data_IF_610717795998
#
_entry.id   IF_610717795998
#
_cell.length_a   1.000
_cell.length_b   1.000
_cell.length_c   1.000
_cell.angle_alpha   90.00
_cell.angle_beta   90.00
_cell.angle_gamma   90.00
#
_symmetry.space_group_name_H-M   'P 1'
#
loop_
_entity.id
_entity.type
_entity.pdbx_description
1 polymer ?
#
# COMPACT_ATOMS: atom_id res chain seq x y z
N UNK A 1 8.29 1.72 2.15
CA UNK A 1 7.75 2.96 1.26
C UNK A 1 7.59 3.02 -0.21
N UNK A 2 7.81 1.53 -0.52
CA UNK A 2 8.62 1.14 -1.57
C UNK A 2 7.59 -0.04 -2.85
N UNK A 3 6.45 -0.72 -2.04
CA UNK A 3 5.67 -1.21 -2.99
C UNK A 3 4.06 -0.81 -2.18
N UNK A 4 2.87 -0.91 -3.29
CA UNK A 4 1.98 -0.52 -3.14
C UNK A 4 1.14 -1.86 -3.48
N UNK A 5 0.09 -2.30 -2.93
CA UNK A 5 -0.98 -3.54 -2.59
C UNK A 5 -1.92 -3.00 -3.55
N UNK A 6 -2.45 -3.43 -4.98
CA UNK A 6 -3.91 -3.21 -5.52
C UNK A 6 -4.59 -4.80 -5.19
N UNK A 7 -6.14 -4.21 -5.24
CA UNK A 7 -6.73 -5.42 -4.80
C UNK A 7 -8.14 -5.68 -5.81
N UNK A 8 -8.61 -6.66 -6.32
CA UNK A 8 -9.43 -6.47 -7.25
C UNK A 8 -10.84 -7.48 -6.77
N UNK A 9 -11.83 -7.12 -5.99
CA UNK A 9 -12.37 -7.84 -4.97
C UNK A 9 -13.41 -8.28 -6.54
N UNK A 10 -13.67 -9.66 -6.45
CA UNK A 10 -14.46 -10.37 -7.19
C UNK A 10 -15.84 -10.98 -6.90
N UNK A 11 -16.72 -11.29 -7.05
CA UNK A 11 -17.82 -11.96 -6.53
C UNK A 11 -17.92 -12.99 -7.25
N UNK A 12 -19.14 -13.86 -6.56
CA UNK A 12 -19.40 -15.69 -6.86
C UNK A 12 -19.85 -16.15 -8.30
N UNK A 13 -20.56 -14.74 -8.78
CA UNK A 13 -20.58 -14.93 -10.12
C UNK A 13 -19.36 -14.26 -11.20
N UNK A 14 -18.68 -13.73 -10.81
CA UNK A 14 -18.16 -13.26 -11.99
C UNK A 14 -16.65 -14.65 -12.01
N UNK A 15 -16.21 -14.79 -13.34
CA UNK A 15 -15.29 -16.01 -13.24
C UNK A 15 -13.57 -15.19 -13.16
N UNK A 16 -13.16 -16.09 -12.07
CA UNK A 16 -11.75 -15.23 -11.34
C UNK A 16 -10.89 -15.00 -12.28
N UNK A 17 -11.12 -16.11 -13.58
CA UNK A 17 -9.99 -15.98 -14.73
C UNK A 17 -10.02 -14.89 -15.01
N UNK A 18 -11.20 -14.40 -15.55
CA UNK A 18 -11.43 -12.92 -16.40
C UNK A 18 -10.99 -11.75 -15.31
N UNK A 19 -10.74 -11.83 -14.05
CA UNK A 19 -10.19 -10.98 -13.20
C UNK A 19 -9.26 -10.82 -13.22
N UNK A 20 -8.48 -11.96 -13.54
CA UNK A 20 -7.11 -12.52 -13.43
C UNK A 20 -6.15 -11.93 -15.04
N UNK A 21 -7.02 -12.00 -15.56
CA UNK A 21 -6.51 -11.34 -17.13
C UNK A 21 -6.47 -9.92 -17.18
N UNK A 22 -7.90 -9.33 -16.71
CA UNK A 22 -8.00 -8.04 -16.69
C UNK A 22 -6.63 -7.76 -15.86
N UNK A 23 -6.16 -8.15 -14.33
CA UNK A 23 -5.26 -7.37 -13.89
C UNK A 23 -3.98 -7.75 -14.42
N UNK A 24 -3.71 -9.00 -15.30
CA UNK A 24 -2.20 -9.44 -16.00
C UNK A 24 -2.08 -8.05 -17.21
N UNK A 25 -3.38 -7.86 -17.83
CA UNK A 25 -3.54 -6.56 -18.84
C UNK A 25 -3.16 -5.24 -18.06
N UNK A 26 -3.43 -5.11 -17.30
CA UNK A 26 -3.63 -3.57 -16.25
C UNK A 26 -1.49 -3.86 -15.71
N UNK A 27 -1.38 -5.12 -15.55
CA UNK A 27 0.24 -5.15 -14.88
C UNK A 27 0.94 -4.76 -16.01
N UNK A 28 0.89 -5.65 -17.38
CA UNK A 28 0.99 -5.53 -18.38
C UNK A 28 1.71 -4.04 -19.06
N UNK A 29 0.45 -3.42 -18.49
CA UNK A 29 0.03 -1.70 -19.24
C UNK A 29 1.18 -1.03 -18.22
N UNK A 30 1.50 -1.20 -16.82
CA UNK A 30 2.14 -0.49 -15.72
C UNK A 30 3.28 -0.56 -16.22
N UNK A 31 4.03 -2.01 -16.60
CA UNK A 31 5.59 -2.14 -17.15
C UNK A 31 5.84 -1.29 -18.82
N UNK A 32 4.55 -1.00 -19.18
CA UNK A 32 4.71 -0.74 -20.55
C UNK A 32 4.85 0.73 -20.88
N UNK A 33 3.89 1.53 -19.94
CA UNK A 33 4.00 2.51 -19.61
C UNK A 33 5.23 3.49 -19.05
N UNK A 34 5.83 2.88 -17.60
CA UNK A 34 6.57 3.18 -16.89
C UNK A 34 8.16 2.27 -17.11
N UNK A 35 8.11 1.83 -17.76
CA UNK A 35 9.45 0.60 -18.50
C UNK A 35 10.68 1.64 -18.98
N UNK A 36 10.49 3.00 -19.08
CA UNK A 36 11.35 3.97 -19.68
C UNK A 36 11.31 5.16 -18.99
N UNK A 37 11.61 5.26 -17.48
CA UNK A 37 11.51 6.52 -17.28
C UNK A 37 13.22 6.39 -16.49
N UNK A 38 13.79 7.27 -17.47
CA UNK A 38 15.43 7.67 -17.07
C UNK A 38 15.21 9.02 -15.83
N UNK A 39 15.76 8.26 -14.84
CA UNK A 39 15.92 9.53 -13.55
C UNK A 39 17.36 10.80 -14.25
N UNK A 40 17.62 11.49 -13.63
CA UNK A 40 18.58 12.68 -13.54
C UNK A 40 19.92 11.38 -13.16
N UNK A 41 20.13 10.66 -12.62
CA UNK A 41 20.92 9.76 -12.22
C UNK A 41 21.37 8.82 -13.59
N UNK A 42 21.01 8.82 -14.69
CA UNK A 42 20.50 7.50 -15.33
C UNK A 42 20.32 6.31 -15.59
N UNK A 43 19.06 6.61 -13.75
CA UNK A 43 19.09 4.77 -13.92
C UNK A 43 17.34 4.50 -14.19
N UNK A 44 17.47 3.93 -14.93
CA UNK A 44 16.13 3.62 -15.58
C UNK A 44 15.06 2.78 -14.45
N UNK A 45 14.33 3.56 -14.32
CA UNK A 45 13.25 3.04 -13.15
C UNK A 45 12.17 2.04 -14.00
N UNK A 46 12.10 0.67 -13.10
CA UNK A 46 11.47 -0.09 -13.75
C UNK A 46 10.64 -0.88 -12.29
N UNK A 47 9.20 -1.13 -12.38
CA UNK A 47 8.54 -1.66 -11.23
C UNK A 47 8.65 -3.42 -11.23
N UNK A 48 8.39 -4.01 -10.31
CA UNK A 48 8.08 -5.53 -9.81
C UNK A 48 6.79 -5.58 -10.14
N UNK A 49 5.99 -6.35 -10.34
CA UNK A 49 4.48 -6.70 -10.71
C UNK A 49 4.24 -8.27 -10.28
N UNK A 50 3.84 -7.94 -9.03
CA UNK A 50 3.61 -9.98 -8.64
C UNK A 50 2.37 -10.26 -8.65
N UNK A 51 1.75 -10.69 -8.80
CA UNK A 51 -0.14 -11.42 -9.16
C UNK A 51 -0.17 -12.58 -8.17
N UNK A 52 -1.13 -12.51 -7.33
CA UNK A 52 -1.61 -13.63 -6.75
C UNK A 52 -2.84 -14.07 -6.99
N UNK A 53 -3.66 -14.82 -6.12
CA UNK A 53 -5.56 -15.08 -6.39
C UNK A 53 -5.75 -16.04 -5.09
N UNK A 54 -6.84 -15.69 -4.41
CA UNK A 54 -7.19 -16.53 -3.56
C UNK A 54 -8.17 -15.84 -2.79
N UNK A 55 -8.39 -16.59 -1.67
CA UNK A 55 -9.39 -15.35 -0.17
C UNK A 55 -8.22 -15.31 0.79
N UNK A 56 -9.07 -13.55 1.44
CA UNK A 56 -8.03 -13.05 2.55
C UNK A 56 -9.48 -12.53 3.17
N UNK A 57 -8.77 -11.94 4.28
CA UNK A 57 -9.78 -11.34 5.48
C UNK A 57 -9.28 -10.02 5.72
N UNK A 58 -9.66 -9.65 5.76
CA UNK A 58 -9.95 -8.06 6.02
C UNK A 58 -10.29 -8.06 7.32
N UNK A 59 -9.93 -7.56 8.57
CA UNK A 59 -9.78 -6.91 9.74
C UNK A 59 -9.37 -5.28 10.07
N UNK A 60 -10.26 -4.68 10.55
CA UNK A 60 -10.15 -3.73 11.47
C UNK A 60 -9.30 -3.59 12.81
N UNK A 61 -8.14 -3.29 12.45
CA UNK A 61 -7.65 -3.25 14.19
C UNK A 61 -7.48 -1.49 14.97
N UNK A 62 -7.05 -1.90 16.24
CA UNK A 62 -6.71 -0.62 17.03
C UNK A 62 -8.11 -0.34 17.78
N UNK A 63 -8.38 0.95 18.81
CA UNK A 63 -9.77 0.98 19.82
C UNK A 63 -9.81 2.42 19.23
N UNK A 64 -10.62 2.86 19.49
CA UNK A 64 -11.12 4.52 19.57
C UNK A 64 -10.86 5.34 18.18
N UNK A 65 -9.85 6.23 18.58
CA UNK A 65 -9.44 7.42 17.99
C UNK A 65 -8.56 6.47 16.46
N UNK A 66 -8.15 5.69 16.84
CA UNK A 66 -6.51 5.50 15.98
C UNK A 66 -6.64 4.02 16.09
N UNK A 67 -7.19 3.86 14.62
CA UNK A 67 -8.11 2.79 14.12
C UNK A 67 -6.45 2.13 12.99
N UNK A 68 -6.88 0.87 12.50
CA UNK A 68 -5.74 0.88 11.26
C UNK A 68 -6.51 -0.68 10.66
N UNK A 69 -5.98 -1.56 9.61
CA UNK A 69 -6.74 -2.52 8.94
C UNK A 69 -5.20 -3.15 8.67
N UNK A 70 -5.54 -4.41 8.86
CA UNK A 70 -4.47 -5.72 8.42
C UNK A 70 -5.22 -6.38 7.26
N UNK A 71 -4.28 -7.40 5.97
CA UNK A 71 -5.04 -7.80 5.28
C UNK A 71 -4.37 -9.72 5.71
N UNK A 72 -5.21 -10.29 5.75
CA UNK A 72 -4.26 -11.75 5.78
C UNK A 72 -4.95 -13.04 5.28
N UNK A 73 -4.14 -13.60 4.43
CA UNK A 73 -4.41 -14.65 4.01
C UNK A 73 -3.77 -15.17 3.01
N UNK A 74 -3.68 -16.40 2.05
CA UNK A 74 -2.45 -17.08 1.00
C UNK A 74 -2.42 -16.10 0.29
N UNK A 75 -3.37 -14.72 -0.32
CA UNK A 75 -2.93 -14.67 -1.39
C UNK A 75 -1.96 -13.33 -1.58
N UNK A 76 -1.91 -13.09 0.26
CA UNK A 76 -0.66 -11.57 0.13
C UNK A 76 0.62 -12.54 0.28
N UNK A 77 0.57 -13.51 1.53
CA UNK A 77 1.78 -14.22 1.51
C UNK A 77 2.62 -14.50 0.19
N UNK A 78 2.03 -15.09 -0.68
CA UNK A 78 2.13 -15.45 -2.46
C UNK A 78 2.69 -14.08 -3.30
N UNK A 79 1.85 -13.39 -3.34
CA UNK A 79 2.43 -12.06 -3.70
C UNK A 79 3.59 -11.27 -2.97
N UNK A 80 4.11 -11.63 -2.22
CA UNK A 80 5.24 -11.17 -1.42
C UNK A 80 6.19 -11.98 -1.87
N UNK A 81 6.25 -13.65 -1.77
CA UNK A 81 7.05 -14.59 -2.13
C UNK A 81 7.36 -14.09 -3.91
N UNK A 82 6.03 -14.08 -4.83
CA UNK A 82 6.44 -14.01 -5.98
C UNK A 82 7.26 -12.82 -6.49
N UNK A 83 6.99 -11.67 -5.24
CA UNK A 83 7.54 -10.16 -6.01
C UNK A 83 9.23 -10.36 -5.59
N UNK A 84 9.32 -11.23 -4.55
CA UNK A 84 11.21 -11.88 -4.04
C UNK A 84 11.91 -12.89 -4.80
N UNK A 85 11.09 -13.25 -5.84
CA UNK A 85 11.62 -13.66 -6.93
C UNK A 85 11.55 -12.83 -8.49
N UNK A 86 10.69 -11.78 -8.23
CA UNK A 86 10.80 -11.10 -9.69
C UNK A 86 11.61 -9.83 -9.92
N UNK A 87 12.21 -10.26 -11.18
CA UNK A 87 13.49 -9.26 -11.73
C UNK A 87 12.78 -7.77 -11.77
N UNK A 88 13.17 -6.92 -12.27
CA UNK A 88 12.95 -5.76 -12.76
C UNK A 88 12.45 -5.73 -14.29
N UNK A 89 11.01 -5.09 -14.11
CA UNK A 89 10.53 -5.26 -15.40
C UNK A 89 9.52 -6.36 -15.93
N UNK A 90 9.50 -7.66 -14.36
CA UNK A 90 8.57 -8.79 -14.92
C UNK A 90 7.49 -8.65 -14.49
N UNK A 91 6.32 -9.47 -15.03
CA UNK A 91 5.10 -9.79 -14.68
C UNK A 91 5.14 -11.06 -14.31
N UNK A 92 5.14 -11.18 -12.76
CA UNK A 92 5.69 -12.86 -12.21
C UNK A 92 3.98 -13.39 -10.93
N UNK A 93 3.41 -14.14 -12.02
CA UNK A 93 2.16 -14.75 -10.98
C UNK A 93 2.41 -16.28 -10.34
N UNK A 94 2.11 -16.01 -9.02
CA UNK A 94 1.76 -16.91 -8.19
C UNK A 94 0.99 -18.20 -8.54
N UNK A 95 1.47 -19.67 -8.07
CA UNK A 95 0.73 -20.67 -8.46
C UNK A 95 -0.59 -20.82 -8.60
N UNK A 96 -1.18 -19.84 -7.43
CA UNK A 96 -2.53 -19.76 -7.13
C UNK A 96 -3.05 -19.38 -8.51
N UNK A 97 -2.66 -17.80 -8.69
CA UNK A 97 -3.23 -17.37 -9.73
C UNK A 97 -3.05 -18.03 -11.52
N UNK A 98 -1.88 -18.53 -11.46
CA UNK A 98 -1.93 -19.33 -13.27
C UNK A 98 -2.71 -20.13 -12.96
N UNK A 99 -3.35 -20.96 -11.93
CA UNK A 99 -4.02 -22.33 -12.16
C UNK A 99 -5.32 -21.84 -12.38
N UNK A 100 -6.18 -20.53 -12.20
CA UNK A 100 -7.32 -20.07 -13.16
C UNK A 100 -6.64 -19.58 -14.46
N UNK A 101 -5.73 -19.32 -15.09
CA UNK A 101 -5.06 -19.24 -16.36
C UNK A 101 -5.20 -20.17 -17.22
N UNK A 102 -5.67 -20.02 -18.60
CA UNK A 102 -5.27 -20.91 -19.77
C UNK A 102 -3.98 -20.02 -20.34
N UNK A 103 -3.16 -21.96 -20.09
CA UNK A 103 -1.69 -21.45 -20.77
C UNK A 103 -1.71 -20.88 -22.34
N UNK A 104 -2.72 -21.25 -23.06
CA UNK A 104 -3.12 -20.99 -24.45
C UNK A 104 -3.10 -19.48 -24.31
N UNK A 105 -3.59 -18.67 -23.69
CA UNK A 105 -3.69 -17.01 -23.68
C UNK A 105 -2.90 -16.38 -23.62
N UNK A 106 -1.51 -17.04 -23.12
CA UNK A 106 -0.45 -16.12 -22.96
C UNK A 106 0.77 -16.33 -23.12
N UNK A 107 1.94 -15.75 -23.64
CA UNK A 107 3.30 -16.08 -23.92
C UNK A 107 3.44 -15.95 -22.26
N UNK A 108 4.24 -17.14 -21.71
CA UNK A 108 4.70 -17.61 -20.37
C UNK A 108 6.17 -18.48 -20.38
N UNK A 109 6.87 -18.24 -19.18
CA UNK A 109 7.88 -18.64 -18.99
C UNK A 109 7.33 -19.62 -17.31
N UNK A 110 7.67 -20.72 -17.35
CA UNK A 110 7.38 -21.30 -16.46
C UNK A 110 8.56 -21.66 -15.55
N UNK A 111 9.32 -21.03 -14.09
CA UNK A 111 10.20 -21.13 -13.17
C UNK A 111 10.45 -22.66 -12.49
N UNK A 112 11.54 -23.07 -12.15
CA UNK A 112 11.13 -24.52 -11.06
C UNK A 112 10.98 -24.37 -9.78
N UNK A 113 10.45 -22.81 -8.83
CA UNK A 113 10.12 -22.35 -8.06
C UNK A 113 8.27 -22.59 -8.39
N UNK A 114 8.17 -22.61 -9.88
CA UNK A 114 6.61 -22.75 -10.56
C UNK A 114 5.68 -21.56 -9.92
N UNK A 115 6.66 -20.60 -10.16
CA UNK A 115 6.06 -19.50 -10.89
C UNK A 115 6.22 -18.77 -12.10
N UNK A 116 5.43 -17.85 -12.50
CA UNK A 116 5.18 -18.43 -14.07
C UNK A 116 5.51 -16.42 -14.26
N UNK A 117 6.31 -16.13 -15.08
CA UNK A 117 6.38 -14.88 -15.73
C UNK A 117 5.60 -14.62 -17.13
N UNK A 118 5.04 -13.74 -17.07
CA UNK A 118 3.92 -12.99 -18.59
C UNK A 118 5.22 -12.29 -19.06
N UNK A 119 4.86 -12.63 -20.35
CA UNK A 119 5.73 -11.79 -21.17
C UNK A 119 4.30 -11.00 -22.22
N UNK A 120 3.96 -11.64 -22.66
CA UNK A 120 2.19 -11.00 -23.40
C UNK A 120 1.05 -11.72 -23.26
N UNK A 121 0.26 -10.77 -23.26
CA UNK A 121 -1.31 -11.54 -23.83
C UNK A 121 -1.49 -11.66 -24.93
N UNK A 122 -2.01 -13.49 -25.74
CA UNK A 122 -2.19 -13.33 -26.85
C UNK A 122 -3.52 -13.56 -27.35
N UNK A 123 -4.37 -14.17 -26.53
CA UNK A 123 -5.67 -14.06 -26.88
C UNK A 123 -6.79 -13.58 -25.24
N UNK A 124 -7.59 -13.28 -25.67
CA UNK A 124 -8.59 -12.67 -24.44
C UNK A 124 -9.85 -14.05 -24.43
N UNK A 125 -9.27 -14.44 -23.12
CA UNK A 125 -10.09 -15.47 -22.44
C UNK A 125 -11.66 -15.57 -22.62
N UNK A 126 -12.42 -13.75 -23.11
CA UNK A 126 -14.02 -13.78 -23.13
C UNK A 126 -13.90 -13.56 -24.55
N UNK A 127 -13.27 -14.22 -25.40
CA UNK A 127 -13.75 -14.07 -26.90
C UNK A 127 -13.55 -15.94 -27.09
N UNK A 128 -14.61 -16.07 -27.73
CA UNK A 128 -15.02 -17.59 -28.31
C UNK A 128 -13.83 -18.10 -29.34
N UNK A 129 -13.42 -16.86 -30.15
CA UNK A 129 -12.65 -17.22 -31.57
C UNK A 129 -11.29 -16.66 -31.08
N UNK A 130 -10.57 -18.06 -30.73
CA UNK A 130 -9.31 -18.50 -30.12
C UNK A 130 -8.02 -18.05 -31.42
N UNK A 131 -8.81 -17.45 -32.60
CA UNK A 131 -7.80 -17.07 -34.01
C UNK A 131 -7.00 -15.96 -33.94
N UNK A 132 -7.67 -14.88 -33.32
CA UNK A 132 -7.58 -13.58 -33.71
C UNK A 132 -6.46 -12.65 -32.22
N UNK A 133 -5.46 -12.47 -32.97
CA UNK A 133 -4.79 -12.16 -31.22
C UNK A 133 -5.18 -10.52 -30.61
N UNK A 134 -4.65 -10.76 -29.74
CA UNK A 134 -5.30 -9.80 -28.80
C UNK A 134 -5.20 -8.05 -29.04
N UNK A 135 -5.91 -7.36 -29.73
CA UNK A 135 -5.84 -6.10 -29.98
C UNK A 135 -6.49 -5.39 -28.99
N UNK A 136 -6.84 -5.68 -28.18
CA UNK A 136 -7.61 -4.81 -27.27
C UNK A 136 -6.20 -3.97 -26.62
N UNK A 137 -4.94 -4.22 -26.28
CA UNK A 137 -3.91 -4.00 -26.15
C UNK A 137 -3.47 -2.36 -25.87
N UNK A 138 -3.33 -2.11 -27.30
CA UNK A 138 -3.10 -1.06 -28.38
C UNK A 138 -4.08 0.08 -28.06
N UNK A 139 -5.60 -0.18 -27.67
CA UNK A 139 -6.96 0.66 -27.48
C UNK A 139 -6.36 1.63 -26.20
N UNK A 140 -5.87 0.24 -25.14
CA UNK A 140 -5.94 0.80 -23.67
C UNK A 140 -4.86 1.78 -23.58
N UNK A 141 -3.85 1.06 -24.19
CA UNK A 141 -2.61 2.10 -24.37
C UNK A 141 -3.11 3.64 -24.67
N UNK A 142 -3.63 3.46 -25.82
CA UNK A 142 -4.07 5.10 -26.22
C UNK A 142 -5.10 5.36 -25.51
N UNK A 143 -5.72 4.99 -24.20
CA UNK A 143 -6.92 5.20 -23.27
C UNK A 143 -6.15 6.16 -22.42
N UNK A 144 -5.03 5.47 -22.04
CA UNK A 144 -4.25 5.83 -20.67
C UNK A 144 -3.52 7.23 -20.70
N UNK A 145 -2.71 7.42 -21.95
CA UNK A 145 -2.27 8.75 -22.52
C UNK A 145 -3.49 10.11 -22.19
N UNK A 146 -4.58 9.90 -22.47
CA UNK A 146 -5.46 10.96 -21.96
C UNK A 146 -5.48 11.75 -20.80
N UNK A 147 -5.74 10.67 -19.54
CA UNK A 147 -5.72 10.89 -17.99
C UNK A 147 -4.36 11.57 -17.09
N UNK A 148 -3.40 11.23 -17.99
CA UNK A 148 -2.27 11.56 -17.29
C UNK A 148 -2.02 12.92 -17.19
N UNK A 149 -2.19 13.62 -18.84
CA UNK A 149 -2.03 15.24 -18.53
C UNK A 149 -3.03 15.64 -17.96
N UNK A 150 -4.10 15.51 -17.35
CA UNK A 150 -5.52 16.09 -16.50
C UNK A 150 -4.87 15.89 -14.91
N UNK A 151 -3.92 15.06 -14.54
CA UNK A 151 -3.83 14.74 -13.00
C UNK A 151 -3.02 15.79 -12.68
N UNK A 152 -2.13 16.27 -13.20
CA UNK A 152 -1.13 17.76 -12.77
C UNK A 152 -1.82 18.93 -12.86
N UNK A 153 -3.06 19.16 -13.15
CA UNK A 153 -3.65 20.76 -12.76
C UNK A 153 -5.05 19.30 -11.71
N UNK A 154 -5.08 18.94 -11.02
CA UNK A 154 -6.16 18.15 -10.39
C UNK A 154 -6.43 18.48 -9.10
N UNK A 155 -4.95 18.62 -8.47
CA UNK A 155 -4.73 18.88 -6.99
C UNK A 155 -5.84 20.84 -6.72
N UNK A 156 -5.19 21.57 -8.02
CA UNK A 156 -5.41 22.68 -7.38
C UNK A 156 -7.39 23.04 -7.78
N UNK A 157 -7.90 22.34 -8.19
CA UNK A 157 -9.53 22.40 -8.93
C UNK A 157 -9.91 21.37 -7.10
N UNK A 158 -9.64 20.69 -7.18
CA UNK A 158 -10.21 19.91 -5.66
C UNK A 158 -10.42 20.69 -4.66
N UNK A 159 -9.52 21.82 -4.65
CA UNK A 159 -9.27 22.52 -3.12
C UNK A 159 -10.34 23.49 -3.31
N UNK A 160 -10.48 23.80 -4.36
CA UNK A 160 -11.33 25.30 -4.01
C UNK A 160 -12.86 25.02 -3.53
N UNK A 161 -13.05 25.53 -2.57
CA UNK A 161 -14.19 25.46 -1.95
C UNK A 161 -15.10 26.22 -2.21
N UNK A 162 -14.71 27.54 -3.22
CA UNK A 162 -16.52 28.33 -3.77
C UNK A 162 -16.69 27.71 -4.71
N UNK A 163 -17.98 27.46 -4.49
CA UNK A 163 -19.63 27.40 -4.92
C UNK A 163 -19.72 27.84 -6.47
N UNK A 164 -18.63 28.81 -6.59
CA UNK A 164 -18.90 29.70 -7.96
C UNK A 164 -18.45 28.66 -9.19
N UNK A 165 -18.57 27.21 -8.91
CA UNK A 165 -18.09 26.38 -10.57
C UNK A 165 -19.08 26.73 -11.64
N UNK A 166 -18.33 26.86 -12.95
CA UNK A 166 -19.31 26.44 -13.86
C UNK A 166 -19.90 25.39 -14.17
N UNK A 167 -20.98 25.49 -15.15
CA UNK A 167 -21.33 24.02 -15.15
C UNK A 167 -20.78 22.84 -16.05
N UNK A 168 -19.79 23.63 -16.83
CA UNK A 168 -18.57 22.74 -17.41
C UNK A 168 -17.83 21.99 -16.18
N UNK A 169 -17.31 22.74 -15.52
CA UNK A 169 -16.49 22.38 -14.20
C UNK A 169 -16.70 21.64 -13.39
N UNK A 170 -18.16 21.33 -12.98
CA UNK A 170 -18.86 20.42 -12.60
C UNK A 170 -18.99 19.30 -12.74
N UNK A 171 -19.16 19.22 -14.42
CA UNK A 171 -19.03 17.90 -15.00
C UNK A 171 -17.34 17.22 -14.82
N UNK A 172 -17.03 18.10 -15.55
CA UNK A 172 -15.35 17.45 -15.03
C UNK A 172 -14.60 17.17 -14.14
N UNK A 173 -15.32 17.53 -12.65
CA UNK A 173 -15.04 17.22 -11.56
C UNK A 173 -15.75 15.77 -11.25
N UNK A 174 -17.30 15.82 -12.00
CA UNK A 174 -17.80 14.54 -11.62
C UNK A 174 -17.27 13.36 -12.70
N UNK A 175 -16.54 14.02 -13.98
CA UNK A 175 -15.91 12.51 -14.42
C UNK A 175 -14.76 12.25 -13.68
N UNK A 176 -14.20 13.04 -13.35
CA UNK A 176 -12.67 12.55 -12.29
C UNK A 176 -13.38 11.97 -11.39
N UNK A 177 -14.10 12.54 -10.53
CA UNK A 177 -14.39 11.67 -9.58
C UNK A 177 -14.99 10.36 -9.97
N UNK A 178 -15.70 10.09 -11.25
CA UNK A 178 -16.01 8.60 -11.65
C UNK A 178 -15.13 7.80 -11.65
N UNK A 179 -13.92 7.83 -11.89
CA UNK A 179 -12.93 6.90 -11.35
C UNK A 179 -12.48 6.36 -10.53
N UNK A 180 -13.40 6.97 -8.98
CA UNK A 180 -13.75 6.20 -7.58
C UNK A 180 -14.86 6.84 -7.49
N UNK A 181 -15.81 5.86 -7.13
CA UNK A 181 -17.28 5.77 -7.33
C UNK A 181 -17.41 5.49 -5.81
N UNK A 182 -16.78 4.99 -5.54
CA UNK A 182 -16.54 4.55 -4.16
C UNK A 182 -16.85 6.16 -2.94
N UNK A 183 -16.14 7.22 -3.70
CA UNK A 183 -15.95 8.71 -2.76
C UNK A 183 -17.79 8.56 -2.74
N UNK A 184 -18.50 8.58 -3.95
CA UNK A 184 -20.01 8.67 -3.64
C UNK A 184 -20.63 7.73 -2.68
N UNK A 185 -20.32 6.63 -2.70
CA UNK A 185 -21.04 5.65 -1.57
C UNK A 185 -21.10 5.97 -0.43
N UNK A 186 -19.45 6.43 0.00
CA UNK A 186 -18.86 7.33 1.00
C UNK A 186 -20.16 8.09 1.75
N UNK A 187 -20.04 9.18 0.84
CA UNK A 187 -20.97 10.15 1.31
C UNK A 187 -22.69 10.36 1.27
N UNK A 188 -23.18 9.01 0.61
CA UNK A 188 -24.12 8.31 0.57
C UNK A 188 -24.46 7.80 1.96
N UNK A 189 -23.43 6.99 2.70
CA UNK A 189 -23.51 6.26 3.73
C UNK A 189 -22.92 7.16 4.63
N UNK A 190 -22.14 8.30 4.82
CA UNK A 190 -22.25 9.19 6.32
C UNK A 190 -21.11 8.66 6.82
N UNK A 191 -20.11 7.52 6.01
CA UNK A 191 -18.76 7.22 7.11
C UNK A 191 -17.82 7.70 7.50
N UNK A 192 -17.81 9.56 6.71
CA UNK A 192 -16.66 9.91 6.75
C UNK A 192 -16.00 10.06 8.36
N UNK A 193 -16.87 10.26 9.54
CA UNK A 193 -16.07 10.03 11.22
C UNK A 193 -15.80 8.25 10.91
N UNK A 194 -16.11 7.44 10.62
CA UNK A 194 -15.06 6.11 10.60
C UNK A 194 -14.15 6.37 9.82
N UNK A 195 -14.06 6.54 8.82
CA UNK A 195 -13.13 6.66 7.91
C UNK A 195 -11.78 7.46 8.66
N UNK A 196 -11.99 8.19 9.08
CA UNK A 196 -11.14 9.81 9.95
C UNK A 196 -10.44 8.71 10.62
N UNK A 197 -11.04 7.93 11.23
CA UNK A 197 -9.93 7.10 12.44
C UNK A 197 -9.21 6.42 11.74
N UNK A 198 -8.75 6.04 10.30
CA UNK A 198 -8.17 5.24 9.92
C UNK A 198 -6.64 6.40 9.18
N UNK A 199 -6.99 7.67 9.32
CA UNK A 199 -5.84 8.67 8.96
C UNK A 199 -5.05 8.58 10.15
N UNK A 200 -3.68 8.55 9.69
CA UNK A 200 -2.78 9.59 10.94
C UNK A 200 -2.62 11.23 11.49
N UNK A 201 -2.83 10.97 12.34
CA UNK A 201 -2.45 12.30 13.33
C UNK A 201 -2.16 13.39 12.66
N UNK A 202 -0.79 13.67 11.73
CA UNK A 202 -0.74 14.96 11.24
C UNK A 202 -1.68 15.30 10.14
N UNK A 203 -2.31 14.05 9.17
CA UNK A 203 -3.15 14.86 8.10
C UNK A 203 -4.34 14.63 8.68
N UNK A 204 -4.71 14.53 10.07
CA UNK A 204 -5.91 14.69 10.08
C UNK A 204 -5.89 16.37 10.90
N UNK A 205 -4.63 16.61 11.65
CA UNK A 205 -4.57 17.81 11.94
C UNK A 205 -4.68 19.20 11.34
N UNK A 206 -3.86 18.72 9.79
CA UNK A 206 -4.47 19.41 8.26
C UNK A 206 -5.26 19.53 7.89
N UNK A 207 -5.96 18.59 7.77
CA UNK A 207 -7.93 18.29 7.84
C UNK A 207 -8.48 19.47 8.37
N UNK A 208 -8.18 18.87 9.76
CA UNK A 208 -9.10 20.25 10.63
C UNK A 208 -8.74 21.75 10.75
N UNK A 209 -7.45 21.94 10.42
CA UNK A 209 -7.19 22.91 10.16
C UNK A 209 -7.39 23.95 8.79
N UNK A 210 -8.25 23.41 7.53
CA UNK A 210 -8.43 23.38 6.41
C UNK A 210 -6.85 23.84 5.68
N UNK A 211 -6.25 23.14 6.10
CA UNK A 211 -4.59 23.86 5.25
C UNK A 211 -4.51 22.64 4.15
N UNK A 212 -4.10 23.05 2.98
CA UNK A 212 -3.55 22.04 2.21
C UNK A 212 -2.54 21.01 2.35
N UNK A 213 -2.65 19.89 2.20
CA UNK A 213 -1.72 18.47 2.56
C UNK A 213 -0.50 18.51 1.64
N UNK A 214 -0.29 20.07 1.11
CA UNK A 214 1.41 19.67 0.61
C UNK A 214 1.97 20.33 1.87
N UNK A 215 1.79 21.02 2.54
CA UNK A 215 2.14 21.67 3.89
C UNK A 215 3.14 20.67 4.85
N UNK A 216 2.80 19.28 4.42
CA UNK A 216 2.96 17.81 5.11
C UNK A 216 4.41 17.90 4.58
N UNK A 217 4.51 17.68 3.07
CA UNK A 217 5.40 18.02 2.50
C UNK A 217 6.90 18.03 2.49
N UNK A 218 7.60 17.70 3.35
CA UNK A 218 8.87 18.37 3.56
C UNK A 218 10.00 17.59 4.09
N UNK A 219 11.19 17.76 3.49
CA UNK A 219 12.57 17.14 3.98
C UNK A 219 12.67 17.03 5.52
N UNK A 220 12.77 16.37 6.80
CA UNK A 220 13.12 16.52 8.17
C UNK A 220 13.69 15.13 8.23
N UNK A 221 14.81 15.67 9.71
CA UNK A 221 15.13 14.75 10.33
C UNK A 221 14.26 14.11 11.25
N UNK A 222 14.34 13.19 11.02
CA UNK A 222 13.08 12.42 12.45
C UNK A 222 13.76 11.15 12.90
N UNK A 223 13.34 10.33 14.01
CA UNK A 223 13.49 8.82 14.38
C UNK A 223 12.78 7.76 14.57
N UNK A 224 12.98 6.92 13.66
CA UNK A 224 12.39 6.32 12.88
C UNK A 224 12.65 4.89 13.64
N UNK A 225 11.16 4.40 13.96
CA UNK A 225 11.66 2.66 14.85
C UNK A 225 10.46 1.40 14.25
N UNK A 226 11.29 0.85 13.57
CA UNK A 226 10.04 -0.19 13.18
C UNK A 226 10.70 -1.77 14.51
N UNK A 227 9.36 -2.34 14.27
CA UNK A 227 8.94 -2.73 15.12
C UNK A 227 8.40 -4.44 14.48
N UNK A 228 9.03 -5.22 14.29
CA UNK A 228 9.03 -6.36 14.01
C UNK A 228 8.06 -7.75 14.99
N UNK A 229 7.49 -8.15 14.82
CA UNK A 229 7.09 -9.37 16.36
C UNK A 229 6.41 -10.55 15.34
N UNK A 230 6.80 -11.55 15.88
CA UNK A 230 6.62 -12.96 15.26
C UNK A 230 5.75 -13.70 16.06
N UNK A 231 4.59 -13.87 15.92
CA UNK A 231 3.32 -14.74 16.64
C UNK A 231 3.90 -15.83 16.49
N UNK A 232 3.60 -16.77 17.75
CA UNK A 232 3.13 -18.27 17.40
C UNK A 232 2.14 -18.79 16.17
N UNK A 233 2.47 -20.12 15.78
CA UNK A 233 1.43 -20.83 14.51
C UNK A 233 0.10 -21.00 15.22
N UNK A 234 -0.74 -19.54 14.51
CA UNK A 234 -2.20 -20.24 15.19
C UNK A 234 -3.11 -19.35 14.29
N UNK A 235 -4.11 -20.01 14.07
CA UNK A 235 -5.34 -19.50 13.00
C UNK A 235 -5.71 -18.51 13.04
N UNK A 236 -5.84 -17.85 11.36
CA UNK A 236 -5.87 -16.41 11.39
C UNK A 236 -6.94 -15.28 12.20
N UNK A 237 -8.10 -16.15 12.72
CA UNK A 237 -8.37 -15.42 13.68
C UNK A 237 -7.88 -14.86 15.27
N UNK A 238 -7.27 -15.79 15.73
CA UNK A 238 -6.52 -15.68 16.71
C UNK A 238 -4.65 -14.83 16.66
N UNK A 239 -4.40 -14.87 15.34
CA UNK A 239 -3.55 -13.97 14.75
C UNK A 239 -3.67 -12.67 14.78
N UNK A 240 -5.18 -12.48 14.16
CA UNK A 240 -5.83 -11.09 14.44
C UNK A 240 -5.83 -10.27 15.97
N UNK A 241 -6.41 -11.04 17.08
CA UNK A 241 -6.80 -10.63 17.93
C UNK A 241 -4.81 -10.57 18.20
N UNK A 242 -3.75 -11.11 18.39
CA UNK A 242 -2.73 -10.67 18.70
C UNK A 242 -2.09 -9.64 18.30
N UNK A 243 -2.26 -9.73 17.08
CA UNK A 243 -1.80 -8.16 16.03
C UNK A 243 -2.58 -6.75 16.88
N UNK A 244 -3.75 -7.61 17.11
CA UNK A 244 -4.77 -5.70 17.46
C UNK A 244 -4.02 -5.38 18.74
N UNK A 245 -3.76 -6.60 19.94
CA UNK A 245 -3.62 -5.98 21.05
C UNK A 245 -1.81 -5.74 20.95
N UNK A 246 -1.18 -6.06 20.21
CA UNK A 246 0.51 -5.51 20.14
C UNK A 246 0.07 -4.11 19.35
N UNK A 247 -0.71 -3.73 18.84
CA UNK A 247 -0.99 -2.78 17.86
C UNK A 247 -1.39 -1.55 19.09
N UNK A 248 -2.68 -1.96 19.58
CA UNK A 248 -3.49 -1.28 20.63
C UNK A 248 -2.33 -0.56 21.89
N UNK A 249 -0.98 -1.57 22.44
CA UNK A 249 -0.64 -1.61 23.20
C UNK A 249 0.89 -0.30 22.55
N UNK A 250 1.12 -1.00 21.46
CA UNK A 250 2.42 0.13 20.76
C UNK A 250 1.51 1.47 20.69
N UNK A 251 0.46 1.81 20.58
CA UNK A 251 0.01 2.80 19.92
C UNK A 251 -0.18 3.83 20.98
N UNK A 252 -0.49 3.04 22.33
CA UNK A 252 -0.41 3.58 23.97
C UNK A 252 0.78 4.38 23.95
N UNK A 253 1.54 3.69 23.84
CA UNK A 253 3.63 3.87 24.51
C UNK A 253 4.07 4.88 23.81
N UNK A 254 3.39 4.75 22.16
CA UNK A 254 4.13 5.44 21.36
C UNK A 254 3.21 6.98 21.73
N UNK A 255 2.28 7.33 21.65
CA UNK A 255 1.45 8.65 22.39
C UNK A 255 1.94 9.09 22.62
N UNK A 256 1.47 8.38 24.20
CA UNK A 256 2.58 9.06 25.12
C UNK A 256 3.70 9.77 25.20
N UNK A 257 4.62 9.32 24.54
CA UNK A 257 6.01 9.60 23.76
C UNK A 257 6.15 10.97 22.81
N UNK A 258 5.12 11.21 22.45
CA UNK A 258 4.62 11.95 20.90
C UNK A 258 5.51 11.48 19.60
N UNK A 259 5.05 10.33 19.62
CA UNK A 259 5.10 9.79 18.34
C UNK A 259 3.87 9.35 17.57
N UNK A 260 4.45 9.00 16.23
CA UNK A 260 2.86 8.53 15.18
C UNK A 260 3.36 7.31 14.93
N UNK A 261 2.13 6.36 15.29
CA UNK A 261 2.32 4.73 14.17
C UNK A 261 1.90 5.48 13.10
N UNK A 262 2.73 5.10 11.68
CA UNK A 262 2.32 5.44 10.34
C UNK A 262 1.99 4.19 9.99
N UNK A 263 2.33 3.15 9.73
CA UNK A 263 1.92 1.83 9.16
C UNK A 263 2.15 0.75 9.85
N UNK A 264 0.96 -0.01 9.38
CA UNK A 264 1.11 -1.54 10.22
C UNK A 264 0.77 -2.30 9.14
N UNK A 265 1.92 -3.50 8.51
CA UNK A 265 1.45 -4.55 7.99
C UNK A 265 1.77 -5.87 8.53
N UNK A 266 1.23 -7.10 7.69
CA UNK A 266 1.53 -8.00 8.73
C UNK A 266 1.37 -8.90 6.99
N UNK A 267 2.84 -9.54 6.87
CA UNK A 267 3.45 -10.37 6.23
C UNK A 267 3.67 -11.28 6.62
N UNK A 268 3.15 -12.53 6.08
CA UNK A 268 4.14 -14.17 6.39
C UNK A 268 4.23 -14.49 7.68
N UNK A 269 2.98 -14.13 8.41
CA UNK A 269 3.20 -14.11 9.81
C UNK A 269 3.85 -13.13 11.02
N UNK A 270 4.74 -12.66 10.35
CA UNK A 270 5.61 -11.63 11.19
C UNK A 270 4.42 -9.89 10.80
N UNK A 271 4.23 -9.51 11.85
CA UNK A 271 3.80 -8.17 12.13
C UNK A 271 4.95 -6.94 11.54
N UNK A 272 4.74 -5.92 10.65
CA UNK A 272 5.39 -4.76 10.63
C UNK A 272 4.53 -3.81 11.55
N UNK A 273 5.45 -2.85 12.28
CA UNK A 273 4.67 -1.65 12.71
C UNK A 273 5.96 -0.63 12.26
N UNK A 274 5.31 0.15 11.48
CA UNK A 274 6.00 1.80 11.21
C UNK A 274 5.83 2.99 12.28
N UNK A 275 6.61 3.27 13.22
CA UNK A 275 6.01 4.40 14.09
C UNK A 275 7.59 5.57 13.55
N UNK A 276 7.07 6.75 13.63
CA UNK A 276 8.19 7.62 13.24
C UNK A 276 8.00 8.44 14.70
N UNK A 277 8.97 9.41 14.80
CA UNK A 277 9.41 10.25 16.11
C UNK A 277 9.76 11.76 15.37
N UNK A 278 9.59 12.94 15.61
CA UNK A 278 9.58 14.41 15.03
C UNK A 278 8.83 14.68 13.44
N UNK A 279 7.36 14.02 13.53
CA UNK A 279 7.45 14.58 12.17
C UNK A 279 6.52 15.81 13.00
N UNK A 280 5.68 17.08 11.88
CA UNK A 280 5.12 18.28 12.04
C UNK A 280 3.96 18.17 13.24
N UNK A 281 4.37 18.82 14.22
CA UNK A 281 3.76 18.82 15.41
C UNK A 281 4.32 18.20 16.35
N UNK A 282 4.71 17.06 16.68
CA UNK A 282 5.55 16.38 17.23
C UNK A 282 7.16 16.40 17.41
N UNK A 283 7.43 17.65 17.21
CA UNK A 283 8.67 17.97 17.41
C UNK A 283 9.30 18.26 18.19
N UNK A 284 9.65 17.39 19.15
CA UNK A 284 10.97 17.78 20.46
C UNK A 284 12.15 17.70 20.22
N UNK A 285 13.44 18.12 21.11
CA UNK A 285 14.80 18.22 21.58
C UNK A 285 15.21 16.85 21.46
N UNK A 286 14.58 15.66 22.65
CA UNK A 286 14.46 14.48 22.70
C UNK A 286 14.37 13.17 22.14
N UNK A 287 14.09 13.39 20.75
CA UNK A 287 13.92 12.44 20.23
C UNK A 287 14.06 11.24 19.68
N UNK A 288 15.36 11.16 19.62
CA UNK A 288 16.30 10.03 19.73
C UNK A 288 16.28 9.34 21.11
N UNK A 289 16.18 10.00 22.24
CA UNK A 289 16.33 9.30 23.73
C UNK A 289 14.64 8.85 23.33
N UNK A 290 13.80 9.07 23.39
CA UNK A 290 12.03 8.76 23.18
C UNK A 290 11.76 7.56 22.54
N UNK A 291 12.44 7.92 21.76
CA UNK A 291 12.28 6.52 20.24
C UNK A 291 13.04 5.25 21.02
N UNK A 292 13.77 5.28 21.60
CA UNK A 292 14.97 4.35 22.34
C UNK A 292 13.88 4.25 23.86
N UNK A 293 13.71 4.56 24.41
CA UNK A 293 12.53 4.90 25.70
C UNK A 293 11.26 3.79 25.24
N UNK A 294 11.04 4.57 24.17
CA UNK A 294 9.68 3.83 23.42
C UNK A 294 9.90 2.39 22.72
N UNK A 295 10.79 2.23 21.76
CA UNK A 295 11.31 0.74 21.63
C UNK A 295 11.58 -0.21 22.79
N UNK A 296 12.51 -0.57 23.58
CA UNK A 296 12.47 -0.51 24.77
C UNK A 296 10.87 -1.36 25.74
N UNK A 297 10.40 -0.10 25.78
CA UNK A 297 9.01 -0.35 26.58
C UNK A 297 8.17 -1.04 25.72
N UNK A 298 8.07 -0.76 24.39
CA UNK A 298 7.31 -1.85 23.45
C UNK A 298 8.03 -3.23 23.39
N UNK A 299 9.35 -3.39 23.13
CA UNK A 299 10.13 -5.11 23.19
C UNK A 299 9.06 -5.25 24.68
N UNK A 300 9.39 -4.53 25.79
CA UNK A 300 9.28 -5.56 26.91
C UNK A 300 7.57 -5.79 27.29
N UNK A 301 6.48 -4.53 26.75
CA UNK A 301 5.48 -5.04 26.82
C UNK A 301 4.64 -6.20 26.08
N UNK A 302 5.19 -5.83 24.34
CA UNK A 302 4.94 -7.01 23.71
C UNK A 302 5.22 -8.37 24.04
N UNK A 303 6.83 -8.39 24.02
CA UNK A 303 7.07 -9.37 24.33
C UNK A 303 6.08 -10.62 25.13
N UNK A 304 5.85 -9.95 26.47
CA UNK A 304 4.84 -10.44 27.59
C UNK A 304 3.62 -10.83 26.61
N UNK A 305 2.95 -10.37 25.42
CA UNK A 305 2.03 -10.89 25.20
C UNK A 305 1.70 -12.15 24.92
N UNK A 306 0.87 -13.10 25.27
CA UNK A 306 0.64 -14.20 25.07
C UNK A 306 0.47 -14.86 23.50
N UNK A 307 1.30 -15.48 22.52
CA UNK A 307 1.53 -16.12 21.25
C UNK A 307 2.36 -14.97 20.58
N UNK A 308 3.29 -14.05 21.29
CA UNK A 308 4.24 -13.36 21.01
C UNK A 308 5.74 -14.58 21.44
N UNK A 309 6.30 -15.06 19.81
CA UNK A 309 7.07 -15.69 20.15
C UNK A 309 8.92 -14.97 20.57
N UNK A 310 8.19 -13.88 19.34
CA UNK A 310 9.56 -12.68 19.14
C UNK A 310 9.71 -11.22 18.83
N UNK A 311 10.34 -10.33 19.47
CA UNK A 311 10.26 -8.77 19.04
C UNK A 311 11.53 -8.32 18.86
N UNK A 312 11.71 -7.64 17.69
CA UNK A 312 12.72 -7.59 17.44
C UNK A 312 12.32 -5.49 16.42
N UNK A 313 13.07 -5.00 17.36
CA UNK A 313 13.22 -3.53 17.02
C UNK A 313 14.30 -2.74 16.27
N UNK A 314 14.57 -2.09 15.61
CA UNK A 314 15.42 -1.13 14.82
C UNK A 314 15.69 0.29 14.95
N UNK A 315 16.03 0.87 15.68
CA UNK A 315 16.11 2.29 15.62
C UNK A 315 16.58 2.92 14.61
N UNK A 316 16.57 4.10 14.13
CA UNK A 316 17.08 4.88 13.23
C UNK A 316 17.23 6.20 13.20
N UNK A 317 17.96 7.70 13.26
CA UNK A 317 17.78 8.77 13.06
C UNK A 317 18.50 9.79 11.88
N UNK A 318 17.98 10.42 11.51
CA UNK A 318 18.16 10.77 10.20
C UNK A 318 17.13 11.84 9.01
N UNK A 319 18.05 12.08 8.17
CA UNK A 319 16.87 13.22 7.11
C UNK A 319 16.16 12.12 5.95
N UNK A 320 14.70 12.55 6.38
CA UNK A 320 13.71 11.54 4.98
C UNK A 320 12.75 12.79 4.60
N UNK A 321 12.19 11.91 3.64
CA UNK A 321 10.98 12.72 2.73
C UNK A 321 9.83 12.41 3.74
N UNK A 322 9.10 13.64 3.96
CA UNK A 322 7.76 13.26 4.58
C UNK A 322 6.77 13.91 3.74
N UNK A 323 5.51 13.26 3.47
CA UNK A 323 4.69 13.73 2.11
C UNK A 323 3.51 13.17 2.49
N UNK A 324 2.23 13.56 1.38
CA UNK A 324 1.14 12.58 0.82
C UNK A 324 1.66 12.31 -0.89
N UNK A 325 1.55 10.98 -0.72
CA UNK A 325 2.24 10.24 -1.90
C UNK A 325 0.69 9.55 -2.63
N UNK A 326 0.80 10.20 -3.97
CA UNK A 326 -0.12 9.47 -4.80
C UNK A 326 -1.01 9.88 -5.64
N UNK A 327 -1.92 9.57 -6.45
CA UNK A 327 -3.10 10.42 -6.96
C UNK A 327 -4.09 10.99 -6.17
N UNK A 328 -4.52 12.37 -6.09
CA UNK A 328 -5.48 12.99 -5.58
C UNK A 328 -6.45 12.48 -5.31
N UNK A 329 -7.10 11.29 -5.93
CA UNK A 329 -8.14 10.31 -5.17
C UNK A 329 -7.95 9.67 -4.30
N UNK A 330 -6.45 8.87 -4.41
CA UNK A 330 -5.47 7.87 -4.03
C UNK A 330 -4.30 7.99 -3.33
N UNK A 331 -4.19 8.65 -2.17
CA UNK A 331 -2.73 9.26 -1.65
C UNK A 331 -2.92 8.56 0.07
N UNK A 332 -1.99 8.26 0.33
CA UNK A 332 -1.02 8.21 1.33
C UNK A 332 -0.12 8.89 2.00
N UNK A 333 -0.04 9.39 3.24
CA UNK A 333 0.87 9.72 4.35
C UNK A 333 2.22 8.90 3.94
N UNK A 334 3.62 9.43 3.73
CA UNK A 334 4.55 8.11 3.09
C UNK A 334 5.68 8.40 4.01
N UNK A 335 6.89 8.03 4.66
CA UNK A 335 8.01 8.78 5.09
C UNK A 335 9.28 8.17 4.43
N UNK A 336 9.82 8.29 3.17
CA UNK A 336 10.91 7.70 2.65
C UNK A 336 12.16 8.20 2.76
N UNK A 337 13.21 7.48 3.35
CA UNK A 337 14.39 7.73 3.11
C UNK A 337 15.62 6.56 3.52
N UNK A 338 17.09 6.48 3.19
CA UNK A 338 17.85 5.73 3.60
C UNK A 338 17.42 5.09 4.85
N UNK A 339 17.31 6.13 6.01
CA UNK A 339 17.56 5.74 7.16
C UNK A 339 16.22 4.84 7.35
N UNK A 340 14.89 5.00 6.91
CA UNK A 340 13.64 3.88 6.75
C UNK A 340 14.32 2.88 6.68
N UNK A 341 14.98 2.57 5.48
CA UNK A 341 15.07 1.29 4.30
C UNK A 341 16.37 0.72 5.65
N UNK A 342 17.41 1.33 6.66
CA UNK A 342 18.27 0.84 7.71
C UNK A 342 17.32 0.36 8.36
N UNK A 343 16.17 1.15 9.37
CA UNK A 343 15.94 0.58 10.29
C UNK A 343 14.85 -0.36 9.97
N UNK A 344 14.12 -0.96 8.81
CA UNK A 344 13.47 -2.19 8.55
C UNK A 344 15.01 -3.37 8.19
N UNK A 345 16.17 -2.59 7.56
CA UNK A 345 16.99 -4.22 7.74
C UNK A 345 17.62 -4.36 9.24
N UNK A 346 17.46 -3.19 10.22
CA UNK A 346 18.34 -3.35 11.33
C UNK A 346 17.48 -4.75 12.56
N UNK A 347 15.80 -4.65 11.96
CA UNK A 347 14.63 -5.58 13.10
C UNK A 347 14.90 -7.18 12.08
N UNK A 348 15.48 -6.88 10.90
CA UNK A 348 15.89 -8.57 10.29
C UNK A 348 17.03 -9.07 10.57
N UNK A 349 17.77 -8.56 10.92
CA UNK A 349 19.04 -8.83 10.88
C UNK A 349 19.36 -8.97 12.54
N UNK A 350 18.29 -8.64 13.37
CA UNK A 350 18.83 -8.58 14.70
C UNK A 350 17.60 -9.49 15.60
N UNK A 351 17.40 -10.64 15.31
CA UNK A 351 15.80 -11.20 15.55
C UNK A 351 16.48 -12.40 16.98
#
# INVERSE_FOLDING_TARGET
>A
GDAFLALWKTDKRTFLGHTIHNVIACALLIQHSYSSYETDVKVNLRVKLAISAGNLLFARIGAGMDMSYVLVGLPVLEAKAAEGVCSSGEVKLAKTAWGHCYSRNYDHLIHDDGHVTIKSILYDPRESDVTKPFLGFNAMVKQIKRPVNVVENLTDFLLDPNDNLNPADILKKKDVLSLRKTIFLAEENNVGVEIRKLMIRPVLTQIDAHQPLEYLTEMRQVSVIFITLKPRECPYLQLITIVNNAYQITCEIVYKSMGCVNKIVLFDKDVMILVVFGLRGFKHESEAQAALKCGYSIRKSVSALDGVLEVSIGVTTGQVYCGVVGHPLRREFTVIGAIVNKAARLMCCFR
#
